data_IF_229221107815
#
_entry.id   IF_229221107815
#
_cell.length_a   1.000
_cell.length_b   1.000
_cell.length_c   1.000
_cell.angle_alpha   90.00
_cell.angle_beta   90.00
_cell.angle_gamma   90.00
#
_symmetry.space_group_name_H-M   'P 1'
#
loop_
_entity.id
_entity.type
_entity.pdbx_description
1 polymer ?
#
# COMPACT_ATOMS: atom_id res chain seq x y z
N UNK A 1 -45.05 -31.69 42.57
CA UNK A 1 -45.38 -30.92 41.98
C UNK A 1 -44.24 -29.63 41.96
N UNK A 2 -43.19 -29.89 40.89
CA UNK A 2 -42.41 -28.73 40.48
C UNK A 2 -42.01 -29.23 39.08
N UNK A 3 -42.95 -27.86 38.89
CA UNK A 3 -42.42 -27.26 37.46
C UNK A 3 -40.92 -26.86 36.99
N UNK A 4 -40.76 -27.84 36.18
CA UNK A 4 -39.09 -27.65 35.48
C UNK A 4 -39.31 -26.43 34.05
N UNK A 5 -39.25 -24.91 34.47
CA UNK A 5 -39.21 -24.35 33.41
C UNK A 5 -38.09 -24.72 32.43
N UNK A 6 -38.40 -25.20 31.38
CA UNK A 6 -36.77 -25.10 30.06
C UNK A 6 -36.91 -24.14 29.92
N UNK A 7 -35.79 -23.21 29.80
CA UNK A 7 -34.57 -22.12 29.19
C UNK A 7 -34.35 -22.75 27.54
N UNK A 8 -34.96 -22.62 27.07
CA UNK A 8 -34.50 -22.64 25.47
C UNK A 8 -33.22 -21.68 25.32
N UNK A 9 -32.29 -21.96 24.27
CA UNK A 9 -31.17 -21.68 24.05
C UNK A 9 -31.97 -20.23 23.14
N UNK A 10 -32.31 -19.54 23.30
CA UNK A 10 -32.54 -18.17 22.32
C UNK A 10 -30.77 -17.55 21.53
N UNK A 11 -30.91 -17.78 20.16
CA UNK A 11 -30.29 -18.18 19.22
C UNK A 11 -29.62 -16.50 19.19
N UNK A 12 -28.17 -16.84 19.09
CA UNK A 12 -26.52 -15.44 19.05
C UNK A 12 -26.85 -14.47 18.13
N UNK A 13 -27.94 -13.76 17.54
CA UNK A 13 -28.17 -12.78 16.41
C UNK A 13 -28.62 -11.56 17.17
N UNK A 14 -28.17 -11.21 18.18
CA UNK A 14 -28.26 -9.60 18.74
C UNK A 14 -27.31 -8.75 18.43
N UNK A 15 -26.44 -9.02 17.37
CA UNK A 15 -25.48 -8.06 17.37
C UNK A 15 -25.79 -6.99 16.66
N UNK A 16 -26.60 -7.13 15.90
CA UNK A 16 -26.64 -5.80 15.00
C UNK A 16 -28.43 -4.86 15.29
N UNK A 17 -28.47 -5.44 16.84
CA UNK A 17 -29.43 -4.34 17.16
C UNK A 17 -28.58 -2.70 16.91
N UNK A 18 -29.02 -1.61 15.91
CA UNK A 18 -28.56 -0.68 15.67
C UNK A 18 -28.87 0.18 17.15
N UNK A 19 -27.88 -0.04 18.14
CA UNK A 19 -27.22 0.98 19.24
C UNK A 19 -28.21 2.37 18.85
N UNK A 20 -28.65 3.47 18.81
CA UNK A 20 -28.97 4.41 18.36
C UNK A 20 -28.04 5.62 18.63
N UNK A 21 -27.42 6.00 17.50
CA UNK A 21 -26.05 7.02 17.48
C UNK A 21 -26.18 7.74 18.59
N UNK A 22 -25.16 8.00 19.33
CA UNK A 22 -25.59 8.33 20.64
C UNK A 22 -24.99 9.96 20.50
N UNK A 23 -25.88 10.99 21.14
CA UNK A 23 -26.30 12.15 21.14
C UNK A 23 -24.66 12.56 21.41
N UNK A 24 -24.05 11.96 21.73
CA UNK A 24 -22.53 12.31 22.31
C UNK A 24 -21.69 12.21 21.20
N UNK A 25 -21.93 11.23 20.48
CA UNK A 25 -21.15 10.81 18.89
C UNK A 25 -21.63 11.95 17.87
N UNK A 26 -22.73 12.34 17.73
CA UNK A 26 -23.11 13.31 17.06
C UNK A 26 -22.56 14.93 17.10
N UNK A 27 -22.64 15.09 18.16
CA UNK A 27 -22.01 16.21 19.05
C UNK A 27 -20.05 16.33 18.68
N UNK A 28 -19.46 15.58 19.09
CA UNK A 28 -18.43 15.39 18.80
C UNK A 28 -17.61 14.66 17.63
N UNK A 29 -18.22 14.16 16.62
CA UNK A 29 -17.92 13.55 15.73
C UNK A 29 -18.83 14.13 14.35
N UNK A 30 -20.02 14.96 14.72
CA UNK A 30 -20.94 15.30 14.03
C UNK A 30 -20.09 16.73 12.63
N UNK A 31 -19.34 17.67 13.59
CA UNK A 31 -18.77 18.61 13.05
C UNK A 31 -17.89 18.70 11.73
N UNK A 32 -16.69 16.95 12.58
CA UNK A 32 -15.99 16.61 11.70
C UNK A 32 -16.69 16.39 10.77
N UNK A 33 -16.95 15.65 10.39
CA UNK A 33 -18.05 15.00 9.50
C UNK A 33 -18.98 15.78 8.32
N UNK A 34 -19.27 16.72 8.98
CA UNK A 34 -20.00 17.90 8.02
C UNK A 34 -19.39 18.80 7.41
N UNK A 35 -17.85 19.03 8.11
CA UNK A 35 -16.57 19.45 7.33
C UNK A 35 -16.07 18.41 5.81
N UNK A 36 -15.83 17.37 6.26
CA UNK A 36 -15.33 16.38 5.31
C UNK A 36 -16.45 16.31 4.31
N UNK A 37 -17.89 16.14 4.53
CA UNK A 37 -18.90 16.16 3.62
C UNK A 37 -18.67 17.15 2.70
N UNK A 38 -18.73 18.44 3.47
CA UNK A 38 -18.83 19.21 2.47
C UNK A 38 -17.29 20.30 1.75
N UNK A 39 -16.28 19.73 2.21
CA UNK A 39 -15.02 20.22 1.35
C UNK A 39 -14.63 18.48 0.68
N UNK A 40 -15.03 17.30 0.43
CA UNK A 40 -15.17 16.27 -0.25
C UNK A 40 -16.20 15.91 -0.99
N UNK A 41 -17.43 16.07 -0.62
CA UNK A 41 -18.54 15.65 -1.37
C UNK A 41 -19.27 16.72 -2.16
N UNK A 42 -18.91 17.77 -1.36
CA UNK A 42 -19.21 19.33 -2.10
C UNK A 42 -18.73 19.43 -3.86
N UNK A 43 -17.09 19.67 -3.66
CA UNK A 43 -16.60 19.43 -4.95
C UNK A 43 -17.26 18.66 -5.98
N UNK A 44 -17.41 17.33 -5.78
CA UNK A 44 -17.22 16.36 -6.04
C UNK A 44 -18.95 16.45 -7.04
N UNK A 45 -20.12 16.76 -6.78
CA UNK A 45 -20.89 17.29 -7.06
C UNK A 45 -21.05 17.86 -7.69
N UNK A 46 -20.19 19.22 -7.40
CA UNK A 46 -20.03 20.00 -8.29
C UNK A 46 -19.42 19.74 -9.77
N UNK A 47 -18.29 18.93 -9.67
CA UNK A 47 -17.85 18.42 -10.66
C UNK A 47 -18.57 17.28 -11.56
N UNK A 48 -19.39 16.29 -10.87
CA UNK A 48 -20.58 15.77 -11.89
C UNK A 48 -21.47 16.67 -12.59
N UNK A 49 -21.95 18.16 -11.74
CA UNK A 49 -22.71 18.54 -12.32
C UNK A 49 -22.53 19.42 -13.47
N UNK A 50 -21.21 20.22 -13.27
CA UNK A 50 -20.45 20.54 -14.26
C UNK A 50 -20.17 19.00 -15.56
N UNK A 51 -19.59 18.04 -15.45
CA UNK A 51 -19.85 16.78 -16.15
C UNK A 51 -21.05 16.80 -17.09
N UNK A 52 -22.34 17.62 -16.73
CA UNK A 52 -23.53 17.07 -17.34
C UNK A 52 -23.76 18.31 -18.57
N UNK A 53 -22.69 19.51 -18.42
CA UNK A 53 -22.51 20.78 -18.94
C UNK A 53 -21.95 20.56 -20.21
N UNK A 54 -22.26 21.16 -21.29
CA UNK A 54 -21.45 21.74 -22.99
C UNK A 54 -20.88 22.65 -23.01
N UNK A 55 -19.27 22.53 -23.37
CA UNK A 55 -18.19 23.54 -23.26
C UNK A 55 -18.39 23.84 -24.84
N UNK A 56 -18.81 24.91 -25.05
CA UNK A 56 -18.97 26.17 -26.21
C UNK A 56 -18.33 27.19 -26.54
N UNK A 57 -17.72 27.50 -27.08
CA UNK A 57 -16.53 29.18 -27.46
C UNK A 57 -16.19 29.26 -25.70
N UNK A 58 -15.53 28.14 -25.25
CA UNK A 58 -14.89 28.39 -23.56
C UNK A 58 -16.08 28.80 -22.56
N UNK A 59 -17.43 28.91 -22.95
CA UNK A 59 -18.54 28.79 -21.93
C UNK A 59 -19.84 27.57 -21.74
N UNK A 60 -19.66 27.46 -20.27
CA UNK A 60 -20.50 25.99 -19.93
C UNK A 60 -22.00 26.35 -20.23
N UNK A 61 -22.59 25.86 -21.16
CA UNK A 61 -23.93 25.57 -21.47
C UNK A 61 -24.23 24.58 -20.93
N UNK A 62 -25.69 24.98 -20.08
CA UNK A 62 -26.46 23.69 -19.24
C UNK A 62 -27.25 22.67 -20.83
N UNK A 63 -26.75 21.57 -20.54
CA UNK A 63 -26.89 20.68 -21.53
C UNK A 63 -27.96 19.81 -21.09
N UNK A 64 -27.55 19.44 -19.79
CA UNK A 64 -28.44 17.95 -18.39
C UNK A 64 -27.95 16.95 -19.23
N UNK A 65 -27.00 16.75 -20.28
CA UNK A 65 -27.06 15.11 -20.87
C UNK A 65 -25.42 14.25 -20.25
N UNK A 66 -25.81 13.21 -20.79
CA UNK A 66 -24.62 11.78 -20.46
C UNK A 66 -23.50 12.22 -21.51
N UNK A 67 -23.85 13.14 -22.55
CA UNK A 67 -22.89 12.85 -23.89
C UNK A 67 -20.95 13.21 -23.32
N UNK A 68 -21.04 14.03 -22.57
CA UNK A 68 -19.40 13.87 -22.10
C UNK A 68 -18.95 12.34 -21.30
N UNK A 69 -19.42 11.90 -20.41
CA UNK A 69 -19.43 10.79 -20.03
C UNK A 69 -18.98 9.28 -21.65
N UNK A 70 -20.03 9.55 -22.30
CA UNK A 70 -20.30 9.01 -23.31
C UNK A 70 -18.99 8.92 -24.57
N UNK A 71 -18.72 10.66 -23.94
CA UNK A 71 -17.63 11.29 -25.15
C UNK A 71 -16.31 10.19 -24.66
N UNK A 72 -16.12 9.94 -23.62
CA UNK A 72 -15.04 9.58 -22.57
C UNK A 72 -14.21 7.85 -23.38
N UNK A 73 -15.67 7.78 -24.16
CA UNK A 73 -15.73 5.69 -24.45
C UNK A 73 -15.54 5.56 -26.21
N UNK A 74 -15.95 6.80 -26.51
CA UNK A 74 -16.95 7.16 -27.97
C UNK A 74 -15.89 7.95 -28.59
N UNK A 75 -14.70 8.93 -28.50
CA UNK A 75 -14.14 10.09 -28.94
C UNK A 75 -12.66 9.24 -28.83
N UNK A 76 -12.28 9.13 -30.23
CA UNK A 76 -10.67 8.33 -30.18
C UNK A 76 -9.76 9.24 -29.38
N UNK A 77 -9.73 10.85 -29.36
CA UNK A 77 -8.63 10.97 -28.34
C UNK A 77 -9.00 10.79 -26.36
N UNK A 78 -9.99 10.80 -26.36
CA UNK A 78 -10.49 10.69 -24.61
C UNK A 78 -10.17 8.65 -24.64
N UNK A 79 -10.73 8.16 -25.39
CA UNK A 79 -10.24 6.70 -25.32
C UNK A 79 -8.97 6.34 -25.48
N UNK A 80 -7.81 7.15 -26.08
CA UNK A 80 -6.22 6.75 -26.24
C UNK A 80 -5.85 7.25 -25.00
N UNK A 81 -6.59 8.29 -24.89
CA UNK A 81 -5.93 8.95 -23.48
C UNK A 81 -5.97 8.10 -21.81
N UNK A 82 -7.17 7.67 -21.85
CA UNK A 82 -7.75 6.64 -20.97
C UNK A 82 -7.11 5.23 -21.12
N UNK A 83 -7.07 4.77 -22.17
CA UNK A 83 -6.11 3.36 -22.50
C UNK A 83 -4.62 3.71 -22.04
N UNK A 84 -4.08 4.57 -22.53
CA UNK A 84 -2.59 4.96 -22.14
C UNK A 84 -2.60 5.17 -20.38
N UNK A 85 -3.65 6.03 -19.98
CA UNK A 85 -3.71 6.31 -18.31
C UNK A 85 -3.49 4.90 -17.58
N UNK A 86 -4.68 4.17 -18.01
CA UNK A 86 -4.93 2.86 -17.31
C UNK A 86 -3.64 2.22 -17.87
N UNK A 87 -2.96 1.80 -18.90
CA UNK A 87 -1.59 1.31 -19.19
C UNK A 87 -0.72 1.20 -18.46
N UNK A 88 -0.48 2.85 -18.20
CA UNK A 88 0.61 3.41 -17.06
C UNK A 88 0.19 3.01 -15.94
N UNK A 89 -1.37 3.29 -15.36
CA UNK A 89 -1.24 3.17 -13.83
C UNK A 89 -0.98 1.54 -13.49
N UNK A 90 -1.51 0.47 -14.40
CA UNK A 90 -1.46 -0.90 -14.10
C UNK A 90 0.26 -1.35 -14.33
N UNK A 91 0.93 -0.80 -14.98
CA UNK A 91 2.64 -0.97 -15.18
C UNK A 91 3.14 -0.63 -14.05
N UNK A 92 3.15 0.77 -13.51
CA UNK A 92 3.49 1.20 -12.08
C UNK A 92 3.26 0.26 -11.10
N UNK A 93 2.35 -0.07 -10.78
CA UNK A 93 1.38 -0.70 -9.77
C UNK A 93 1.91 -2.45 -10.11
N UNK A 94 2.33 -3.07 -10.91
CA UNK A 94 2.60 -4.21 -10.87
C UNK A 94 3.82 -4.12 -10.86
N UNK A 95 4.87 -2.85 -11.25
CA UNK A 95 6.13 -2.62 -11.41
C UNK A 95 6.78 -1.89 -9.65
N UNK A 96 5.93 -1.17 -9.08
CA UNK A 96 5.87 -0.79 -7.69
C UNK A 96 5.99 -2.25 -6.47
N UNK A 97 4.73 -3.37 -6.68
CA UNK A 97 4.34 -4.61 -6.08
C UNK A 97 5.92 -5.41 -6.64
N UNK A 98 6.66 -5.79 -7.66
CA UNK A 98 7.69 -6.61 -7.81
C UNK A 98 8.66 -5.78 -7.29
N UNK A 99 9.11 -4.63 -7.16
CA UNK A 99 10.01 -3.75 -6.57
C UNK A 99 10.02 -3.90 -4.80
N UNK A 100 8.56 -3.60 -4.55
CA UNK A 100 7.85 -3.25 -3.05
C UNK A 100 8.49 -4.82 -2.37
N UNK A 101 7.87 -5.35 -3.01
CA UNK A 101 7.92 -7.35 -1.99
C UNK A 101 9.14 -7.60 -1.64
N UNK A 102 10.35 -7.98 -2.22
CA UNK A 102 11.67 -8.15 -2.02
C UNK A 102 12.03 -7.21 -1.07
N UNK A 103 12.21 -6.06 -1.13
CA UNK A 103 12.28 -4.97 0.11
C UNK A 103 11.95 -4.77 1.18
N UNK A 104 10.35 -4.62 1.15
CA UNK A 104 9.74 -4.86 2.32
C UNK A 104 10.01 -6.41 3.21
N UNK A 105 9.97 -7.56 2.36
CA UNK A 105 10.45 -8.42 3.31
C UNK A 105 11.85 -8.93 3.57
N UNK A 106 12.96 -8.38 3.16
CA UNK A 106 14.23 -7.99 3.64
C UNK A 106 14.32 -7.30 4.97
N UNK A 107 13.48 -6.26 4.90
CA UNK A 107 13.05 -5.05 6.18
C UNK A 107 12.59 -5.77 7.44
N UNK A 108 11.20 -6.77 6.89
CA UNK A 108 10.71 -7.45 8.15
C UNK A 108 11.64 -8.32 8.62
N UNK A 109 12.10 -9.06 7.82
CA UNK A 109 12.70 -10.53 8.44
C UNK A 109 13.88 -10.43 8.53
N UNK A 110 14.77 -9.51 7.82
CA UNK A 110 16.48 -9.13 7.98
C UNK A 110 16.68 -7.83 8.51
N UNK A 111 15.58 -7.17 8.42
CA UNK A 111 16.31 -5.64 9.28
C UNK A 111 16.46 -5.99 10.82
N UNK A 112 16.22 -6.85 11.50
CA UNK A 112 16.50 -6.95 13.01
C UNK A 112 16.24 -5.94 13.54
N UNK A 113 17.50 -5.12 14.69
CA UNK A 113 17.31 -3.70 15.17
C UNK A 113 17.11 -2.87 14.58
N UNK A 114 17.50 -2.78 13.33
CA UNK A 114 17.20 -1.96 12.27
C UNK A 114 16.55 -1.53 11.52
N UNK A 115 15.39 -2.68 11.53
CA UNK A 115 14.01 -2.65 10.66
C UNK A 115 13.63 -1.33 10.22
N UNK A 116 13.27 -0.62 12.01
CA UNK A 116 12.21 0.70 11.89
C UNK A 116 13.23 1.34 11.51
N UNK A 117 14.38 1.59 11.38
CA UNK A 117 15.48 2.84 10.50
C UNK A 117 15.33 2.51 8.99
N UNK A 118 15.65 1.09 8.54
CA UNK A 118 15.42 1.01 7.35
C UNK A 118 14.06 1.69 6.22
N UNK A 119 13.46 0.70 7.18
CA UNK A 119 11.23 1.45 7.13
C UNK A 119 11.11 3.14 6.91
N UNK A 120 12.15 4.07 8.08
CA UNK A 120 12.11 5.37 7.94
C UNK A 120 12.76 5.86 6.67
N UNK A 121 14.34 5.13 6.19
CA UNK A 121 14.83 5.33 5.37
C UNK A 121 14.13 5.72 3.85
N UNK A 122 13.33 4.51 3.91
CA UNK A 122 12.11 4.24 2.67
C UNK A 122 11.52 5.51 2.45
N UNK A 123 10.91 6.37 3.65
CA UNK A 123 10.69 7.28 3.55
C UNK A 123 11.39 8.64 3.20
N UNK A 124 12.43 8.84 2.99
CA UNK A 124 13.31 10.16 3.17
C UNK A 124 13.01 10.75 1.93
N UNK A 125 12.57 9.94 0.52
CA UNK A 125 12.57 10.39 -0.93
C UNK A 125 11.49 11.35 -0.56
N UNK A 126 9.77 10.50 0.31
CA UNK A 126 8.72 10.99 0.00
C UNK A 126 8.73 12.45 0.88
N UNK A 127 10.07 13.14 1.89
CA UNK A 127 9.98 14.24 2.30
C UNK A 127 10.31 15.55 1.68
N UNK A 128 11.16 14.78 0.39
CA UNK A 128 11.44 15.89 -0.42
C UNK A 128 10.57 16.30 -1.47
N UNK A 129 10.90 17.88 -1.93
CA UNK A 129 9.56 18.50 -2.12
C UNK A 129 9.50 17.94 -3.82
N UNK A 130 8.05 17.83 -3.94
CA UNK A 130 7.56 17.26 -5.43
C UNK A 130 8.30 17.75 -6.79
N UNK A 131 8.39 18.98 -6.53
CA UNK A 131 8.92 20.39 -7.52
C UNK A 131 10.60 19.74 -7.66
N UNK A 132 11.15 19.56 -6.58
CA UNK A 132 12.47 19.56 -7.15
C UNK A 132 12.84 17.95 -7.32
N UNK A 133 12.27 16.44 -6.95
CA UNK A 133 12.13 15.70 -7.52
C UNK A 133 11.78 15.63 -9.12
N UNK A 134 10.82 16.47 -9.26
CA UNK A 134 10.28 16.42 -10.90
C UNK A 134 11.98 17.13 -11.54
N UNK A 135 12.06 17.90 -11.28
CA UNK A 135 12.87 18.54 -11.66
C UNK A 135 14.43 17.87 -11.89
N UNK A 136 15.02 17.04 -10.74
CA UNK A 136 15.76 15.67 -10.34
C UNK A 136 15.58 14.70 -11.91
N UNK A 137 14.18 14.14 -11.99
CA UNK A 137 13.99 13.23 -12.88
C UNK A 137 14.56 14.09 -14.48
N UNK A 138 14.10 15.15 -14.91
CA UNK A 138 14.45 15.70 -15.72
C UNK A 138 15.72 15.75 -16.29
N UNK A 139 16.99 16.37 -15.08
CA UNK A 139 17.71 16.33 -14.72
C UNK A 139 18.61 15.28 -15.44
N UNK A 140 18.39 13.86 -14.73
CA UNK A 140 19.00 12.68 -14.87
C UNK A 140 18.66 11.96 -16.34
N UNK A 141 17.55 11.99 -16.67
CA UNK A 141 17.39 11.89 -17.88
C UNK A 141 16.98 12.45 -19.20
N UNK A 142 17.69 13.35 -19.08
CA UNK A 142 17.91 14.27 -20.10
C UNK A 142 19.13 14.30 -21.22
N UNK A 143 18.64 14.85 -22.40
CA UNK A 143 20.02 14.41 -23.40
C UNK A 143 21.53 14.76 -23.09
N UNK A 144 21.34 15.63 -22.12
CA UNK A 144 23.09 16.23 -21.39
C UNK A 144 22.95 15.87 -20.15
N UNK A 145 21.85 14.57 -19.65
CA UNK A 145 21.66 14.04 -18.70
C UNK A 145 22.56 13.45 -17.60
N UNK A 146 22.44 12.84 -16.42
CA UNK A 146 23.64 11.65 -15.90
C UNK A 146 23.47 10.51 -16.53
N UNK A 147 22.12 10.06 -16.59
CA UNK A 147 22.24 8.30 -17.78
C UNK A 147 22.43 8.90 -18.98
N UNK A 148 22.27 9.50 -19.63
CA UNK A 148 22.90 9.70 -20.89
C UNK A 148 24.29 9.48 -20.88
N UNK A 149 25.26 10.34 -20.09
CA UNK A 149 26.38 11.09 -19.98
C UNK A 149 27.20 9.38 -19.63
N UNK A 150 26.05 8.85 -18.47
CA UNK A 150 26.96 7.60 -18.31
C UNK A 150 27.17 6.65 -19.21
N UNK A 151 25.78 6.39 -20.19
CA UNK A 151 26.14 5.66 -21.02
C UNK A 151 26.82 5.40 -22.09
N UNK A 152 27.01 6.63 -22.70
CA UNK A 152 28.18 7.15 -23.59
C UNK A 152 29.47 6.76 -23.21
N UNK A 153 29.81 7.47 -21.80
CA UNK A 153 31.07 6.76 -21.29
C UNK A 153 31.41 5.08 -21.18
N UNK A 154 30.29 4.89 -21.11
CA UNK A 154 30.40 3.08 -20.89
C UNK A 154 30.49 2.26 -22.37
N UNK A 155 30.56 3.66 -23.52
CA UNK A 155 30.41 3.05 -24.90
C UNK A 155 29.01 2.17 -24.95
N UNK A 156 28.02 2.46 -23.99
CA UNK A 156 26.86 1.53 -24.90
C UNK A 156 25.94 2.35 -25.78
N UNK A 157 26.31 3.48 -25.93
CA UNK A 157 25.50 4.64 -27.33
C UNK A 157 26.44 5.36 -27.09
N UNK A 158 26.02 5.65 -28.49
CA UNK A 158 27.26 6.57 -29.29
C UNK A 158 26.85 7.88 -29.18
N UNK A 159 25.59 8.18 -29.02
CA UNK A 159 24.68 9.74 -28.88
C UNK A 159 24.10 9.38 -28.03
N UNK A 160 23.80 10.82 -27.37
CA UNK A 160 22.50 11.26 -26.22
C UNK A 160 21.36 10.37 -26.67
N UNK A 161 20.46 9.30 -26.14
CA UNK A 161 19.29 9.12 -26.27
C UNK A 161 17.83 10.35 -25.77
N UNK A 162 17.75 11.09 -26.86
CA UNK A 162 16.72 11.97 -26.74
C UNK A 162 15.14 11.79 -26.37
N UNK A 163 14.49 10.52 -26.72
CA UNK A 163 13.45 10.50 -26.40
C UNK A 163 12.74 9.96 -25.14
N UNK A 164 13.87 9.56 -24.45
CA UNK A 164 13.80 9.24 -23.22
C UNK A 164 12.76 10.05 -22.02
N UNK A 165 13.18 11.28 -22.09
CA UNK A 165 12.55 12.51 -21.39
C UNK A 165 11.23 12.93 -21.86
N UNK A 166 10.78 12.42 -22.87
CA UNK A 166 9.58 12.92 -23.21
C UNK A 166 8.64 11.45 -23.23
N UNK A 167 9.07 10.63 -23.21
CA UNK A 167 8.63 9.50 -23.26
C UNK A 167 7.37 8.68 -22.22
N UNK A 168 6.85 7.44 -22.62
CA UNK A 168 5.97 7.06 -21.68
C UNK A 168 6.72 6.36 -20.91
N UNK A 169 7.85 5.91 -20.80
CA UNK A 169 9.02 5.20 -20.40
C UNK A 169 9.31 6.16 -19.10
N UNK A 170 9.70 7.21 -19.33
CA UNK A 170 10.34 8.05 -18.02
C UNK A 170 9.00 8.36 -17.21
N UNK A 171 7.82 9.01 -17.63
CA UNK A 171 6.27 8.94 -16.74
C UNK A 171 6.63 7.38 -16.04
N UNK A 172 6.64 6.47 -16.57
CA UNK A 172 6.12 5.45 -16.04
C UNK A 172 7.10 5.16 -14.41
N UNK A 173 8.52 5.32 -14.99
CA UNK A 173 9.92 5.05 -14.05
C UNK A 173 9.48 6.10 -12.88
N UNK A 174 9.30 7.91 -12.97
CA UNK A 174 8.94 8.46 -12.38
C UNK A 174 7.97 8.30 -11.57
N UNK A 175 6.63 7.86 -11.91
CA UNK A 175 5.85 7.51 -10.64
C UNK A 175 5.81 6.00 -10.75
N UNK A 176 6.62 4.94 -10.81
CA UNK A 176 7.06 3.81 -10.32
C UNK A 176 7.75 4.46 -8.88
N UNK A 177 8.82 4.99 -8.73
CA UNK A 177 9.77 6.05 -8.08
C UNK A 177 9.01 6.46 -6.57
N UNK A 178 8.03 7.09 -7.32
CA UNK A 178 7.24 8.53 -6.38
C UNK A 178 6.52 7.38 -5.54
N UNK A 179 5.66 6.19 -5.95
CA UNK A 179 4.64 5.30 -5.01
C UNK A 179 5.31 4.23 -4.87
N UNK A 180 6.78 3.98 -4.79
CA UNK A 180 7.37 2.87 -4.28
C UNK A 180 6.78 2.98 -2.61
N UNK A 181 7.62 3.87 -1.62
CA UNK A 181 7.19 4.31 -0.28
C UNK A 181 5.87 3.87 -0.05
N UNK A 182 5.05 4.42 -0.94
CA UNK A 182 3.65 3.51 -0.11
C UNK A 182 3.12 2.29 -0.64
N UNK A 183 3.85 1.80 -1.16
CA UNK A 183 3.83 0.50 -1.60
C UNK A 183 4.49 -0.39 -0.63
N UNK A 184 5.96 -0.06 -0.25
CA UNK A 184 6.83 -0.81 0.50
C UNK A 184 6.12 -0.83 1.97
N UNK A 185 5.62 0.36 2.85
CA UNK A 185 5.17 0.35 3.96
C UNK A 185 4.32 -0.25 4.54
N UNK A 186 2.95 -0.70 3.63
CA UNK A 186 1.99 -1.07 4.09
C UNK A 186 2.15 -2.77 3.86
N UNK A 187 3.09 -3.32 3.03
CA UNK A 187 3.81 -4.20 2.92
C UNK A 187 4.49 -5.35 4.42
N UNK A 188 5.67 -4.26 4.47
CA UNK A 188 6.47 -3.86 5.64
C UNK A 188 5.53 -4.56 6.87
N UNK A 189 4.52 -3.32 7.03
CA UNK A 189 3.59 -3.47 8.26
C UNK A 189 3.15 -4.51 8.32
N UNK A 190 2.52 -5.32 7.04
CA UNK A 190 1.76 -6.57 7.09
C UNK A 190 2.53 -7.61 7.49
N UNK A 191 3.67 -8.04 6.71
CA UNK A 191 4.74 -8.72 6.92
C UNK A 191 5.30 -8.72 8.09
N UNK A 192 5.46 -7.70 8.85
CA UNK A 192 6.07 -7.64 10.28
C UNK A 192 4.74 -8.11 11.29
N UNK A 193 3.53 -8.65 11.33
CA UNK A 193 2.32 -8.63 11.92
C UNK A 193 2.47 -10.44 12.05
N UNK A 194 2.42 -10.83 10.97
CA UNK A 194 1.94 -12.16 10.48
C UNK A 194 2.81 -12.87 11.46
N UNK A 195 4.13 -12.68 12.02
CA UNK A 195 4.97 -14.01 12.85
C UNK A 195 4.19 -13.64 14.16
N UNK A 196 3.70 -12.63 14.86
CA UNK A 196 3.08 -12.55 15.94
C UNK A 196 1.85 -12.97 15.63
N UNK A 197 0.55 -12.45 15.13
CA UNK A 197 -0.69 -13.02 14.95
C UNK A 197 -0.41 -14.45 14.54
N UNK A 198 0.41 -15.41 14.45
CA UNK A 198 0.59 -16.38 14.16
C UNK A 198 1.23 -17.34 15.43
N UNK A 199 2.03 -16.72 16.16
CA UNK A 199 2.44 -17.68 17.19
C UNK A 199 1.18 -16.99 18.58
N UNK A 200 0.60 -15.70 18.46
CA UNK A 200 -0.43 -15.60 19.21
C UNK A 200 -1.55 -16.76 18.94
N UNK A 201 -2.48 -17.10 17.51
CA UNK A 201 -3.15 -17.68 17.29
C UNK A 201 -2.89 -19.49 17.90
N UNK A 202 -1.28 -19.63 17.78
CA UNK A 202 -1.16 -21.22 18.39
C UNK A 202 -1.20 -21.23 19.21
N UNK A 203 -0.71 -20.12 20.29
CA UNK A 203 -1.28 -19.81 22.04
C UNK A 203 -2.48 -19.62 22.18
N UNK A 204 -3.12 -19.42 21.63
CA UNK A 204 -4.33 -19.32 21.95
C UNK A 204 -5.67 -20.86 21.64
N UNK A 205 -4.84 -21.26 20.21
CA UNK A 205 -5.30 -22.72 20.68
C UNK A 205 -4.67 -23.61 21.24
N UNK A 206 -3.46 -23.32 22.44
CA UNK A 206 -3.45 -24.47 22.90
C UNK A 206 -3.93 -24.46 24.51
N UNK A 207 -4.26 -22.67 24.41
CA UNK A 207 -5.12 -22.63 26.12
C UNK A 207 -6.29 -23.42 26.05
N UNK A 208 -7.30 -23.08 24.45
CA UNK A 208 -8.57 -23.88 24.53
C UNK A 208 -8.12 -25.55 24.09
N UNK A 209 -7.34 -25.97 24.15
CA UNK A 209 -7.13 -27.67 24.39
C UNK A 209 -7.08 -28.13 25.34
N UNK A 210 -5.88 -26.86 26.40
CA UNK A 210 -5.98 -27.08 27.75
C UNK A 210 -7.49 -27.18 28.73
N UNK A 211 -8.62 -25.86 28.06
CA UNK A 211 -9.99 -25.51 29.13
C UNK A 211 -10.51 -26.90 28.36
N UNK A 212 -10.36 -27.32 27.16
CA UNK A 212 -11.13 -28.80 26.96
C UNK A 212 -10.85 -30.21 27.98
N UNK A 213 -9.26 -30.16 29.00
CA UNK A 213 -8.85 -31.05 29.37
C UNK A 213 -7.72 -32.29 28.54
N UNK A 214 -7.84 -31.86 27.28
CA UNK A 214 -6.47 -32.74 26.07
C UNK A 214 -5.50 -32.34 26.27
N UNK A 215 -4.95 -32.56 27.66
CA UNK A 215 -3.26 -32.19 28.09
C UNK A 215 -2.65 -33.25 27.21
N UNK A 216 -2.86 -33.91 26.82
CA UNK A 216 -1.87 -34.30 25.47
C UNK A 216 -1.64 -33.50 24.55
N UNK A 217 -2.96 -33.53 23.69
CA UNK A 217 -2.55 -32.74 22.15
C UNK A 217 -2.06 -31.00 22.54
N UNK A 218 -2.50 -30.12 23.62
CA UNK A 218 -1.76 -29.20 24.31
C UNK A 218 -0.22 -29.00 24.21
N UNK A 219 -0.18 -30.41 25.01
CA UNK A 219 1.33 -30.22 25.50
C UNK A 219 2.16 -30.69 23.75
N UNK A 220 1.79 -31.75 22.99
CA UNK A 220 2.11 -31.50 21.65
C UNK A 220 2.22 -30.58 21.14
N UNK A 221 1.36 -29.51 20.76
CA UNK A 221 1.59 -28.12 20.13
C UNK A 221 1.96 -27.23 21.20
N UNK A 222 2.52 -27.33 22.17
CA UNK A 222 3.50 -26.95 22.39
C UNK A 222 5.37 -26.83 22.18
N UNK A 223 4.88 -28.23 22.15
CA UNK A 223 6.37 -28.78 21.96
C UNK A 223 6.70 -28.01 20.42
N UNK A 224 5.33 -28.20 19.63
CA UNK A 224 6.18 -27.98 18.10
C UNK A 224 6.22 -26.23 18.45
N UNK A 225 5.56 -25.97 18.96
CA UNK A 225 5.45 -23.94 19.18
C UNK A 225 7.11 -23.29 19.66
N UNK A 226 7.50 -24.13 20.71
CA UNK A 226 9.03 -24.12 20.78
C UNK A 226 9.46 -24.41 19.84
N UNK A 227 10.01 -25.42 19.15
CA UNK A 227 10.48 -25.75 18.26
C UNK A 227 10.48 -24.70 17.43
N UNK A 228 9.38 -24.39 16.66
CA UNK A 228 9.19 -23.36 15.33
C UNK A 228 9.38 -21.72 16.29
N UNK A 229 9.42 -21.77 17.43
CA UNK A 229 10.30 -20.56 17.91
C UNK A 229 11.71 -20.63 17.92
N UNK A 230 12.67 -21.92 18.30
CA UNK A 230 13.95 -21.91 18.03
C UNK A 230 14.17 -21.94 16.73
N UNK A 231 13.53 -22.49 15.70
CA UNK A 231 13.84 -22.34 14.14
C UNK A 231 13.65 -20.90 13.91
N UNK A 232 13.07 -20.53 14.45
CA UNK A 232 13.08 -18.92 14.05
C UNK A 232 14.05 -17.71 14.58
N UNK A 233 14.24 -18.06 15.87
CA UNK A 233 15.64 -17.72 16.49
C UNK A 233 16.80 -17.62 16.01
N UNK A 234 16.82 -19.17 15.93
CA UNK A 234 18.03 -19.66 14.94
C UNK A 234 18.41 -19.43 13.27
N UNK A 235 17.53 -18.99 12.87
CA UNK A 235 17.67 -18.53 11.73
C UNK A 235 17.98 -16.81 11.62
N UNK A 236 17.30 -16.26 12.82
CA UNK A 236 17.23 -14.72 12.89
C UNK A 236 19.40 -14.60 13.61
N UNK A 237 19.94 -15.65 13.89
CA UNK A 237 21.48 -15.54 14.34
C UNK A 237 22.07 -16.03 13.28
N UNK A 238 21.83 -17.01 12.51
CA UNK A 238 22.61 -16.99 11.36
C UNK A 238 22.92 -15.92 10.52
N UNK A 239 21.73 -15.25 10.31
CA UNK A 239 21.41 -14.27 9.29
C UNK A 239 22.35 -12.61 10.02
N UNK A 240 22.36 -12.85 11.50
CA UNK A 240 23.16 -11.37 11.86
C UNK A 240 24.62 -11.84 11.66
N UNK A 241 25.12 -12.97 12.32
CA UNK A 241 26.02 -13.68 12.00
C UNK A 241 26.99 -13.36 10.15
N UNK A 242 25.96 -13.62 9.50
CA UNK A 242 26.92 -13.76 8.03
C UNK A 242 27.15 -11.60 7.77
N UNK A 243 25.83 -11.32 8.17
CA UNK A 243 26.06 -9.67 8.02
C UNK A 243 27.58 -8.89 9.26
N UNK A 244 27.88 -9.91 9.85
CA UNK A 244 28.73 -9.02 10.15
C UNK A 244 30.82 -10.01 9.45
N UNK A 245 30.18 -11.10 9.26
CA UNK A 245 31.36 -11.62 8.19
C UNK A 245 31.55 -10.68 6.94
N UNK A 246 30.51 -10.47 6.83
CA UNK A 246 30.55 -9.39 5.23
C UNK A 246 30.94 -8.02 5.50
N UNK A 247 30.69 -7.10 6.80
CA UNK A 247 31.55 -5.95 7.46
C UNK A 247 32.87 -6.77 7.71
N UNK A 248 33.42 -7.50 7.85
CA UNK A 248 34.63 -7.74 8.19
C UNK A 248 35.55 -7.85 6.84
N UNK A 249 35.04 -8.00 5.85
CA UNK A 249 35.60 -8.18 4.52
C UNK A 249 35.67 -7.12 3.84
N UNK A 250 35.02 -6.15 4.21
CA UNK A 250 35.02 -5.12 3.70
C UNK A 250 36.31 -4.08 3.81
N UNK A 251 36.83 -4.52 5.31
CA UNK A 251 37.62 -3.21 5.94
C UNK A 251 39.40 -3.69 5.34
#
# INVERSE_FOLDING_TARGET
MSEQTSQEPGGGWSLFESSPVSRDLLVTAGPLVLLELLFFIGPVLIMFYIATMRMEDLVLIPNYGIGNFLAVFTEFVNRTAFVNTTTLAVLTTVTAAVIAYPLAYYIARFGGRYKNQLAVLVMIPFWTNFIVRVYGWKIILGSQGVLNSALMALGVVNQPIEWIINSSFSIWLGLTYLWLPFMILPLYSSLEKIDGEIIEAARSHIELTEGLGDHASAQMLREQLVELEDAVHHIEHYLEDDTLVTESAMQ
#
